data_IF_839576846834
#
_entry.id   IF_839576846834
#
_cell.length_a   1.000
_cell.length_b   1.000
_cell.length_c   1.000
_cell.angle_alpha   90.00
_cell.angle_beta   90.00
_cell.angle_gamma   90.00
#
_symmetry.space_group_name_H-M   'P 1'
#
loop_
_entity.id
_entity.type
_entity.pdbx_description
1 polymer ?
#
# COMPACT_ATOMS: atom_id res chain seq x y z
N UNK A 1 -19.47 42.43 -22.79
CA UNK A 1 -20.38 41.42 -21.52
C UNK A 1 -19.88 40.30 -21.61
N UNK A 2 -18.86 40.15 -20.64
CA UNK A 2 -18.25 38.54 -19.90
C UNK A 2 -19.50 37.76 -19.25
N UNK A 3 -19.58 36.84 -19.80
CA UNK A 3 -20.39 35.62 -19.02
C UNK A 3 -19.43 35.14 -18.20
N UNK A 4 -19.96 35.25 -16.89
CA UNK A 4 -19.47 34.86 -15.84
C UNK A 4 -19.46 33.33 -15.36
N UNK A 5 -19.22 32.50 -16.08
CA UNK A 5 -19.45 31.39 -15.81
C UNK A 5 -19.15 30.71 -13.92
N UNK A 6 -20.19 31.13 -13.58
CA UNK A 6 -19.92 30.95 -12.16
C UNK A 6 -20.16 29.20 -11.89
N UNK A 7 -18.66 28.55 -11.82
CA UNK A 7 -18.42 27.45 -11.55
C UNK A 7 -18.24 26.91 -10.04
N UNK A 8 -19.59 26.43 -9.76
CA UNK A 8 -20.27 25.64 -8.42
C UNK A 8 -19.24 24.63 -8.34
N UNK A 9 -18.37 24.79 -7.14
CA UNK A 9 -17.64 23.21 -7.52
C UNK A 9 -18.03 22.84 -5.74
N UNK A 10 -19.02 22.25 -5.90
CA UNK A 10 -18.67 20.93 -4.37
C UNK A 10 -17.77 20.07 -4.44
N UNK A 11 -16.73 20.29 -3.15
CA UNK A 11 -15.78 19.57 -2.82
C UNK A 11 -16.36 18.32 -1.95
N UNK A 12 -16.87 16.92 -2.21
CA UNK A 12 -17.28 16.02 -1.54
C UNK A 12 -16.20 15.67 -0.88
N UNK A 13 -16.02 15.02 0.70
CA UNK A 13 -14.91 14.44 0.77
C UNK A 13 -13.95 13.61 0.57
N UNK A 14 -12.98 14.12 0.02
CA UNK A 14 -11.98 13.04 -0.73
C UNK A 14 -11.27 12.11 0.44
N UNK A 15 -10.66 11.36 -0.34
CA UNK A 15 -10.20 10.74 0.66
C UNK A 15 -9.10 11.33 1.59
N UNK A 16 -8.73 10.42 2.95
CA UNK A 16 -7.44 11.25 4.02
C UNK A 16 -6.58 10.53 3.46
N UNK A 17 -5.46 11.40 4.08
CA UNK A 17 -4.22 10.89 4.01
C UNK A 17 -3.85 9.30 4.49
N UNK A 18 -3.09 8.49 4.05
CA UNK A 18 -2.92 7.58 4.00
C UNK A 18 -1.62 7.58 4.86
N UNK A 19 -1.46 7.78 5.93
CA UNK A 19 -0.61 7.90 7.04
C UNK A 19 0.32 6.92 7.66
N UNK A 20 1.55 5.97 7.11
CA UNK A 20 1.59 4.50 8.12
C UNK A 20 2.46 5.36 9.80
N UNK A 21 1.62 4.70 10.95
CA UNK A 21 2.17 5.05 12.13
C UNK A 21 3.48 4.65 11.99
N UNK A 22 4.26 5.04 12.90
CA UNK A 22 5.49 5.09 12.74
C UNK A 22 6.20 4.47 13.66
N UNK A 23 5.90 4.36 14.91
CA UNK A 23 5.74 3.16 15.95
C UNK A 23 5.40 1.52 15.45
N UNK A 24 4.25 1.58 15.08
CA UNK A 24 4.09 0.41 14.26
C UNK A 24 4.70 -0.07 13.58
N UNK A 25 5.42 0.87 12.36
CA UNK A 25 6.05 0.22 11.39
C UNK A 25 7.38 -0.37 11.95
N UNK A 26 8.32 0.72 12.75
CA UNK A 26 9.29 0.47 13.39
C UNK A 26 9.14 -1.29 14.09
N UNK A 27 8.23 -1.70 14.83
CA UNK A 27 7.52 -2.61 15.46
C UNK A 27 7.57 -3.93 14.34
N UNK A 28 6.64 -3.64 13.50
CA UNK A 28 6.34 -4.55 12.35
C UNK A 28 7.71 -5.24 11.39
N UNK A 29 8.43 -3.50 11.04
CA UNK A 29 9.61 -4.04 9.70
C UNK A 29 10.86 -5.09 9.97
N UNK A 30 10.75 -5.60 11.39
CA UNK A 30 11.51 -7.10 11.28
C UNK A 30 10.98 -8.20 11.20
N UNK A 31 9.59 -8.20 10.87
CA UNK A 31 8.35 -9.36 10.61
C UNK A 31 8.54 -9.38 9.05
N UNK A 32 8.34 -7.92 8.69
CA UNK A 32 8.25 -7.67 6.86
C UNK A 32 9.73 -8.39 6.08
N UNK A 33 10.70 -7.96 6.80
CA UNK A 33 12.44 -7.73 6.55
C UNK A 33 12.56 -9.91 6.61
N UNK A 34 12.18 -10.41 7.58
CA UNK A 34 11.76 -11.74 7.93
C UNK A 34 11.30 -12.45 6.85
N UNK A 35 10.11 -11.90 6.42
CA UNK A 35 9.35 -12.75 5.70
C UNK A 35 9.69 -12.44 4.07
N UNK A 36 9.68 -11.54 3.68
CA UNK A 36 10.31 -11.02 2.65
C UNK A 36 11.88 -10.81 2.20
N UNK A 37 12.74 -11.16 3.05
CA UNK A 37 13.93 -11.07 2.68
C UNK A 37 14.58 -9.65 2.79
N UNK A 38 15.98 -9.38 4.21
CA UNK A 38 16.32 -8.23 4.31
C UNK A 38 15.83 -7.02 3.19
N UNK A 39 16.60 -7.67 2.08
CA UNK A 39 16.93 -6.47 0.81
C UNK A 39 15.84 -6.05 0.11
N UNK A 40 14.77 -6.61 0.47
CA UNK A 40 13.53 -6.54 -0.40
C UNK A 40 12.30 -5.40 0.41
N UNK A 41 12.35 -5.67 1.36
CA UNK A 41 11.53 -4.67 1.78
C UNK A 41 12.19 -3.16 2.67
N UNK A 42 11.50 -2.47 1.34
CA UNK A 42 12.36 -0.95 1.18
C UNK A 42 11.42 -0.03 0.97
N UNK A 43 12.11 1.18 1.67
CA UNK A 43 10.70 2.39 1.69
C UNK A 43 10.45 2.61 0.23
N UNK A 44 9.32 3.31 -0.29
CA UNK A 44 9.17 4.22 -1.12
C UNK A 44 8.77 5.30 -0.80
N UNK A 45 9.06 6.06 -2.31
CA UNK A 45 8.42 7.56 -1.83
C UNK A 45 6.94 7.37 -1.75
N UNK A 46 6.79 8.85 -1.06
CA UNK A 46 5.49 9.05 -0.95
C UNK A 46 4.41 9.10 -2.39
N UNK A 47 3.07 8.51 -2.81
CA UNK A 47 2.29 8.85 -3.66
C UNK A 47 1.28 9.71 -3.43
N UNK A 48 1.17 10.45 -4.32
CA UNK A 48 -0.64 10.87 -4.51
C UNK A 48 -1.68 10.19 -4.98
N UNK A 49 -1.72 8.84 -4.13
CA UNK A 49 -3.09 8.18 -4.68
C UNK A 49 -3.90 8.18 -3.39
N UNK A 50 -5.25 8.07 -3.81
CA UNK A 50 -6.31 8.16 -3.32
C UNK A 50 -6.58 6.50 -2.57
N UNK A 51 -6.80 6.35 -1.07
CA UNK A 51 -6.31 4.92 -0.47
C UNK A 51 -7.86 4.57 -0.05
N UNK A 52 -8.53 4.26 0.41
CA UNK A 52 -9.55 3.79 1.53
C UNK A 52 -9.32 3.62 2.70
N UNK A 53 -7.44 2.93 3.21
CA UNK A 53 -7.60 2.54 3.89
C UNK A 53 -7.25 3.40 5.10
N UNK A 54 -6.74 4.78 4.82
CA UNK A 54 -6.75 5.42 5.34
C UNK A 54 -7.12 6.43 6.23
N UNK A 55 -8.91 5.80 6.35
CA UNK A 55 -10.19 5.65 7.23
C UNK A 55 -10.00 4.72 8.25
N UNK A 56 -9.02 3.50 8.36
CA UNK A 56 -8.50 3.04 9.32
C UNK A 56 -7.63 3.57 10.22
N UNK A 57 -6.50 4.14 9.11
CA UNK A 57 -5.69 4.32 9.86
C UNK A 57 -5.36 5.71 10.80
N UNK A 58 -6.94 6.43 10.70
CA UNK A 58 -7.74 7.57 11.62
C UNK A 58 -8.03 6.98 12.71
N UNK A 59 -8.68 6.17 13.06
CA UNK A 59 -8.76 5.17 14.06
C UNK A 59 -8.24 3.88 14.60
N UNK A 60 -6.90 3.54 14.11
CA UNK A 60 -6.14 2.72 14.97
C UNK A 60 -4.84 2.46 13.86
N UNK A 61 -3.66 2.90 15.04
CA UNK A 61 -2.61 2.62 14.81
C UNK A 61 -2.05 1.68 13.50
N UNK A 62 -1.77 1.78 12.53
CA UNK A 62 -1.29 0.90 11.51
C UNK A 62 -0.54 1.28 10.52
N UNK A 63 -0.05 0.04 9.70
CA UNK A 63 0.37 0.89 8.14
C UNK A 63 0.27 0.11 6.48
N UNK A 64 -0.03 0.57 5.89
CA UNK A 64 0.34 -0.03 4.68
C UNK A 64 1.69 -0.24 3.59
N UNK A 65 1.62 -1.46 3.04
CA UNK A 65 3.04 -1.80 2.82
C UNK A 65 2.05 -2.19 1.08
N UNK A 66 2.75 -2.13 0.28
CA UNK A 66 3.12 -2.55 -1.18
C UNK A 66 3.56 -3.58 -1.35
N UNK A 67 3.09 -5.03 -2.45
CA UNK A 67 3.70 -6.07 -2.83
C UNK A 67 3.82 -5.90 -4.07
N UNK A 68 5.45 -5.82 -4.17
CA UNK A 68 5.72 -6.01 -5.75
C UNK A 68 4.93 -7.80 -6.31
N UNK A 69 4.27 -7.11 -7.62
CA UNK A 69 4.06 -8.42 -8.33
C UNK A 69 4.87 -8.70 -9.75
N UNK A 70 5.81 -7.55 -9.99
CA UNK A 70 6.23 -7.70 -11.35
C UNK A 70 7.56 -8.63 -11.19
N UNK A 71 7.49 -9.56 -12.17
CA UNK A 71 8.77 -10.76 -12.28
C UNK A 71 9.35 -10.03 -13.65
N UNK A 72 10.66 -9.61 -13.94
CA UNK A 72 11.46 -9.50 -15.19
C UNK A 72 11.53 -10.84 -15.39
N UNK A 73 11.34 -11.81 -15.25
CA UNK A 73 11.66 -13.24 -15.53
C UNK A 73 10.85 -13.82 -16.87
N UNK A 74 9.63 -13.35 -16.71
CA UNK A 74 8.24 -13.82 -17.40
C UNK A 74 8.01 -12.44 -18.68
N UNK A 75 9.00 -11.92 -18.82
CA UNK A 75 8.60 -11.15 -19.89
C UNK A 75 7.22 -10.11 -19.81
N UNK A 76 6.87 -9.73 -18.62
CA UNK A 76 5.71 -9.47 -17.62
C UNK A 76 5.48 -7.90 -18.19
N UNK A 77 4.84 -6.73 -20.02
CA UNK A 77 4.89 -5.76 -19.06
C UNK A 77 4.59 -5.07 -17.93
N UNK A 78 5.12 -4.02 -17.96
CA UNK A 78 5.05 -2.93 -16.45
C UNK A 78 3.65 -2.69 -17.05
N UNK A 79 3.15 -2.75 -16.34
CA UNK A 79 1.33 -1.85 -16.77
C UNK A 79 1.08 -1.38 -15.34
N UNK A 80 0.33 0.01 -15.74
CA UNK A 80 -0.48 0.70 -14.29
C UNK A 80 -1.36 0.24 -14.36
N UNK A 81 -1.53 -0.36 -12.78
CA UNK A 81 -3.04 -0.12 -12.26
C UNK A 81 -3.97 0.20 -12.70
N UNK A 82 -5.30 -0.16 -12.35
CA UNK A 82 -6.57 -0.03 -13.31
C UNK A 82 -6.49 0.02 -14.79
N UNK A 83 -5.51 -0.71 -15.61
CA UNK A 83 -5.62 -1.29 -17.05
C UNK A 83 -6.07 -2.65 -17.14
N UNK A 84 -6.60 -2.64 -18.43
CA UNK A 84 -6.99 -3.72 -19.35
C UNK A 84 -5.67 -4.52 -19.33
N UNK A 85 -4.85 -4.15 -19.42
CA UNK A 85 -3.69 -4.87 -19.36
C UNK A 85 -2.89 -5.40 -17.72
N UNK A 86 -3.02 -5.10 -17.02
CA UNK A 86 -2.59 -5.19 -15.73
C UNK A 86 -1.91 -6.52 -15.25
N UNK A 87 -1.33 -7.50 -14.97
CA UNK A 87 -0.82 -8.51 -15.20
C UNK A 87 0.27 -8.42 -13.78
N UNK A 88 0.09 -9.57 -12.70
CA UNK A 88 1.13 -10.13 -11.90
C UNK A 88 1.39 -11.33 -11.88
N UNK A 89 3.15 -11.51 -11.23
CA UNK A 89 3.19 -12.69 -11.47
C UNK A 89 2.29 -13.71 -10.18
N UNK A 90 1.51 -14.62 -10.16
CA UNK A 90 1.14 -15.11 -8.94
C UNK A 90 2.28 -15.73 -8.31
N UNK A 91 2.97 -15.93 -7.99
CA UNK A 91 4.41 -15.81 -6.88
C UNK A 91 3.95 -15.62 -5.97
N UNK A 92 4.10 -13.78 -6.49
CA UNK A 92 3.86 -12.64 -5.46
C UNK A 92 2.52 -13.15 -4.54
N UNK A 93 1.57 -13.70 -4.37
CA UNK A 93 0.52 -13.80 -3.64
C UNK A 93 0.45 -14.85 -2.60
N UNK A 94 2.07 -16.29 -2.53
CA UNK A 94 2.13 -16.63 -2.02
C UNK A 94 3.05 -15.79 -0.99
N UNK A 95 4.26 -14.69 -1.39
CA UNK A 95 4.62 -14.20 -0.57
C UNK A 95 3.95 -12.97 0.27
N UNK A 96 3.01 -12.66 -0.57
CA UNK A 96 2.06 -11.43 0.28
C UNK A 96 1.07 -12.52 1.47
N UNK A 97 0.62 -13.96 1.64
CA UNK A 97 -0.07 -14.98 2.55
C UNK A 97 1.11 -15.17 3.73
N UNK A 98 2.40 -15.36 3.05
CA UNK A 98 3.60 -15.64 4.07
C UNK A 98 3.43 -14.13 5.12
N UNK A 99 3.63 -13.15 4.21
CA UNK A 99 3.77 -11.51 4.76
C UNK A 99 2.82 -10.99 5.91
N UNK A 100 1.68 -11.61 5.22
CA UNK A 100 0.27 -11.10 6.15
C UNK A 100 0.15 -12.26 7.45
N UNK A 101 0.55 -13.29 7.02
CA UNK A 101 0.83 -14.50 8.35
C UNK A 101 1.44 -14.13 9.79
N UNK A 102 2.77 -13.41 8.74
CA UNK A 102 3.44 -13.61 9.88
C UNK A 102 3.37 -12.44 10.53
N UNK A 103 3.30 -10.98 10.00
CA UNK A 103 2.60 -9.97 10.49
C UNK A 103 1.52 -10.21 11.79
N UNK A 104 0.49 -10.84 11.62
CA UNK A 104 -0.51 -11.25 12.74
C UNK A 104 0.12 -11.77 13.53
N UNK A 105 1.09 -13.06 13.33
CA UNK A 105 1.24 -13.78 14.23
C UNK A 105 2.38 -12.53 15.69
N UNK A 106 3.02 -12.28 14.75
CA UNK A 106 4.18 -11.70 15.54
C UNK A 106 3.44 -10.05 16.30
N UNK A 107 2.75 -9.60 15.48
CA UNK A 107 2.04 -8.66 16.36
C UNK A 107 1.30 -9.15 17.67
N UNK A 108 0.77 -10.45 17.46
CA UNK A 108 0.05 -10.68 18.59
C UNK A 108 0.80 -11.79 19.68
N UNK A 109 2.03 -11.97 19.17
CA UNK A 109 3.11 -12.64 20.15
C UNK A 109 3.65 -11.21 20.74
N UNK A 110 3.92 -9.88 20.68
CA UNK A 110 4.19 -8.58 20.97
C UNK A 110 3.44 -8.20 21.62
N UNK A 111 2.14 -8.11 21.92
CA UNK A 111 1.42 -7.81 23.34
C UNK A 111 1.53 -8.81 24.89
#
# INVERSE_FOLDING_TARGET
MGSEMCIRDRIIDGADITYNDPDMMNKMLPSLKRSAGENNAVLTKAKTVAEDYAYYLNNVPGFLFELGGYNPDLNMPTTPHHTADFKVDDKSMLLGVKVMTNLALDFLKSE
#
